data_IF_199116969615
#
_entry.id   IF_199116969615
#
_cell.length_a   1.000
_cell.length_b   1.000
_cell.length_c   1.000
_cell.angle_alpha   90.00
_cell.angle_beta   90.00
_cell.angle_gamma   90.00
#
_symmetry.space_group_name_H-M   'P 1'
#
loop_
_entity.id
_entity.type
_entity.pdbx_description
1 polymer ?
#
# COMPACT_ATOMS: atom_id res chain seq x y z
N UNK A 1 -21.34 15.03 25.77
CA UNK A 1 -20.24 15.64 25.29
C UNK A 1 -20.08 15.50 23.86
N UNK A 2 -19.72 16.18 22.90
CA UNK A 2 -19.41 15.47 21.82
C UNK A 2 -18.06 15.02 21.86
N UNK A 3 -17.54 13.89 21.14
CA UNK A 3 -15.97 13.36 21.58
C UNK A 3 -15.28 14.14 20.77
N UNK A 4 -13.73 14.20 21.41
CA UNK A 4 -13.16 14.75 20.57
C UNK A 4 -11.72 13.82 19.73
N UNK A 5 -11.65 13.12 20.06
CA UNK A 5 -11.15 12.21 19.16
C UNK A 5 -11.85 11.28 17.96
N UNK A 6 -11.58 11.66 16.97
CA UNK A 6 -12.10 10.88 15.49
C UNK A 6 -11.97 9.34 14.95
N UNK A 7 -12.87 8.64 15.01
CA UNK A 7 -12.45 7.19 14.93
C UNK A 7 -12.16 7.09 13.48
N UNK A 8 -11.38 6.53 12.62
CA UNK A 8 -11.41 6.53 11.05
C UNK A 8 -11.16 4.68 11.42
N UNK A 9 -11.85 4.04 10.62
CA UNK A 9 -11.84 2.90 9.96
C UNK A 9 -11.85 2.44 8.37
N UNK A 10 -11.58 1.48 8.36
CA UNK A 10 -10.79 0.94 7.21
C UNK A 10 -12.00 -0.26 7.01
N UNK A 11 -12.53 0.36 5.73
CA UNK A 11 -13.14 -0.97 5.11
C UNK A 11 -12.25 -2.77 4.29
N UNK A 12 -12.98 -3.34 4.31
CA UNK A 12 -12.22 -4.89 4.44
C UNK A 12 -13.33 -5.40 4.86
N UNK A 13 -13.06 -6.68 4.15
CA UNK A 13 -13.55 -8.22 3.71
C UNK A 13 -15.12 -8.57 5.26
N UNK A 14 -14.23 -7.80 6.66
CA UNK A 14 -15.42 -8.05 7.71
C UNK A 14 -16.11 -6.65 8.17
N UNK A 15 -16.15 -5.99 7.50
CA UNK A 15 -16.67 -4.50 7.35
C UNK A 15 -18.00 -4.35 6.30
N UNK A 16 -17.05 -4.97 4.96
CA UNK A 16 -18.06 -4.71 3.71
C UNK A 16 -19.40 -4.93 3.94
N UNK A 17 -20.23 -5.70 4.25
CA UNK A 17 -21.22 -6.00 4.76
C UNK A 17 -22.52 -5.07 4.97
N UNK A 18 -23.78 -4.37 4.17
CA UNK A 18 -24.23 -3.06 4.66
C UNK A 18 -24.45 -3.07 6.06
N UNK A 19 -25.18 -4.21 6.32
CA UNK A 19 -25.61 -4.03 7.86
C UNK A 19 -24.43 -3.57 9.26
N UNK A 20 -23.26 -4.16 8.82
CA UNK A 20 -22.34 -4.15 9.79
C UNK A 20 -22.06 -2.45 9.61
N UNK A 21 -21.66 -1.66 8.16
CA UNK A 21 -21.26 -0.63 8.24
C UNK A 21 -21.99 0.54 8.54
N UNK A 22 -23.46 -0.09 8.55
CA UNK A 22 -24.71 0.75 8.98
C UNK A 22 -23.96 0.38 10.47
N UNK A 23 -23.77 -0.24 10.96
CA UNK A 23 -23.84 -0.25 12.47
C UNK A 23 -22.83 0.56 13.46
N UNK A 24 -21.53 0.45 12.43
CA UNK A 24 -20.46 0.57 12.93
C UNK A 24 -20.40 2.61 12.37
N UNK A 25 -21.48 3.26 11.29
CA UNK A 25 -21.65 4.57 11.09
C UNK A 25 -22.38 5.17 12.60
N UNK A 26 -23.31 4.54 12.83
CA UNK A 26 -24.48 4.69 14.17
C UNK A 26 -23.35 4.53 15.19
N UNK A 27 -22.25 3.62 15.60
CA UNK A 27 -21.80 2.96 16.79
C UNK A 27 -20.79 4.55 16.83
N UNK A 28 -20.38 5.68 16.02
CA UNK A 28 -19.91 7.07 15.66
C UNK A 28 -18.50 6.70 14.96
N UNK A 29 -18.12 5.91 14.14
CA UNK A 29 -16.73 6.14 12.90
C UNK A 29 -17.25 7.27 12.51
N UNK A 30 -16.53 8.28 12.39
CA UNK A 30 -16.33 9.43 11.97
C UNK A 30 -15.29 9.47 10.57
N UNK A 31 -14.31 8.58 10.00
CA UNK A 31 -13.77 8.48 9.01
C UNK A 31 -13.82 7.21 8.31
N UNK A 32 -14.55 6.70 6.87
CA UNK A 32 -14.35 5.76 6.56
C UNK A 32 -12.63 5.35 5.53
N UNK A 33 -11.68 4.65 5.93
CA UNK A 33 -10.72 4.97 4.86
C UNK A 33 -10.77 3.59 3.79
N UNK A 34 -10.91 4.07 2.48
CA UNK A 34 -10.76 2.89 1.51
C UNK A 34 -9.37 2.32 0.95
N UNK A 35 -8.73 1.49 1.47
CA UNK A 35 -7.39 0.74 1.08
C UNK A 35 -7.55 0.72 -0.55
N UNK A 36 -6.87 1.54 -1.24
CA UNK A 36 -7.24 1.77 -2.39
C UNK A 36 -5.18 0.28 -2.94
N UNK A 37 -4.58 -0.53 -2.24
CA UNK A 37 -3.81 -1.68 -2.56
C UNK A 37 -4.48 -2.77 -3.11
N UNK A 38 -6.00 -2.87 -2.79
CA UNK A 38 -6.56 -4.04 -3.34
C UNK A 38 -7.72 -3.41 -3.84
N UNK A 39 -8.69 -4.48 -4.89
CA UNK A 39 -9.69 -4.02 -5.83
C UNK A 39 -9.38 -2.97 -6.49
N UNK A 40 -10.16 -2.40 -7.47
CA UNK A 40 -11.12 -2.06 -8.98
C UNK A 40 -11.18 -0.31 -8.25
N UNK A 41 -10.68 0.62 -9.11
CA UNK A 41 -11.32 1.74 -9.02
C UNK A 41 -12.94 1.94 -9.09
N UNK A 42 -13.56 0.99 -9.89
CA UNK A 42 -14.97 0.68 -9.80
C UNK A 42 -15.98 0.35 -8.28
N UNK A 43 -14.88 -0.46 -7.87
CA UNK A 43 -15.07 -0.91 -6.45
C UNK A 43 -14.93 0.03 -5.54
N UNK A 44 -14.16 0.66 -5.58
CA UNK A 44 -13.58 2.03 -4.59
C UNK A 44 -15.21 2.88 -4.85
N UNK A 45 -15.22 3.22 -5.68
CA UNK A 45 -16.18 4.27 -6.45
C UNK A 45 -17.80 3.70 -5.35
N UNK A 46 -18.49 2.03 -5.52
CA UNK A 46 -19.59 1.54 -5.42
C UNK A 46 -19.38 1.84 -3.57
N UNK A 47 -18.33 1.47 -2.76
CA UNK A 47 -18.49 1.38 -1.33
C UNK A 47 -17.87 3.41 -1.07
N UNK A 48 -17.71 3.90 -1.66
CA UNK A 48 -18.09 5.24 -1.68
C UNK A 48 -19.11 5.95 -1.97
N UNK A 49 -20.43 5.29 -2.61
CA UNK A 49 -21.24 5.41 -2.84
C UNK A 49 -22.59 5.08 -1.59
N UNK A 50 -22.28 3.88 -1.36
CA UNK A 50 -22.50 2.88 -0.07
C UNK A 50 -22.66 3.93 0.99
N UNK A 51 -20.67 4.30 1.27
CA UNK A 51 -21.06 5.03 2.67
C UNK A 51 -21.57 6.94 2.70
N UNK A 52 -21.83 7.13 1.46
CA UNK A 52 -22.90 8.26 1.16
C UNK A 52 -24.34 8.06 1.88
N UNK A 53 -24.29 6.80 1.01
CA UNK A 53 -26.03 6.49 1.15
C UNK A 53 -26.65 6.51 2.64
N UNK A 54 -25.45 5.38 3.40
CA UNK A 54 -25.73 5.05 4.63
C UNK A 54 -25.83 6.38 5.54
N UNK A 55 -24.37 7.12 5.27
CA UNK A 55 -24.35 8.51 6.25
C UNK A 55 -25.52 9.21 6.34
N UNK A 56 -26.27 9.82 4.96
CA UNK A 56 -27.76 10.17 4.80
C UNK A 56 -29.03 9.34 5.58
N UNK A 57 -29.13 8.42 5.40
CA UNK A 57 -29.91 7.56 6.01
C UNK A 57 -29.59 7.51 7.49
N UNK A 58 -28.66 6.69 8.15
CA UNK A 58 -28.22 7.54 9.63
C UNK A 58 -28.49 8.74 10.32
N UNK A 59 -28.44 10.03 9.38
CA UNK A 59 -28.48 11.79 9.44
C UNK A 59 -27.06 12.13 10.11
N UNK A 60 -26.16 11.15 10.13
CA UNK A 60 -24.35 11.29 10.49
C UNK A 60 -23.66 11.78 9.08
N UNK A 61 -22.59 12.83 9.68
CA UNK A 61 -21.87 12.95 8.58
C UNK A 61 -20.68 12.16 9.01
N UNK A 62 -19.69 11.24 7.91
CA UNK A 62 -18.96 10.50 7.85
C UNK A 62 -18.08 11.00 6.36
N UNK A 63 -16.80 11.13 6.87
CA UNK A 63 -15.55 11.33 6.07
C UNK A 63 -15.31 10.09 5.09
N UNK A 64 -15.08 10.14 4.18
CA UNK A 64 -14.13 9.14 2.88
C UNK A 64 -12.44 9.66 2.89
N UNK A 65 -11.61 8.65 3.66
CA UNK A 65 -10.51 8.68 3.05
C UNK A 65 -10.10 7.55 2.25
N UNK A 66 -9.66 7.74 1.25
CA UNK A 66 -8.98 6.80 0.01
C UNK A 66 -7.79 7.30 0.25
N UNK A 67 -7.13 5.86 0.77
CA UNK A 67 -5.48 5.71 0.90
C UNK A 67 -4.46 5.17 -0.51
N UNK A 68 -4.53 5.69 -0.98
CA UNK A 68 -3.57 5.97 -2.13
C UNK A 68 -2.06 4.23 -2.10
N UNK A 69 -2.15 3.78 -2.88
CA UNK A 69 -1.12 2.52 -2.88
C UNK A 69 0.14 2.92 -2.89
N UNK A 70 0.87 4.00 -3.50
CA UNK A 70 2.27 4.53 -4.00
C UNK A 70 3.04 3.37 -4.36
N UNK A 71 4.47 3.60 -4.41
CA UNK A 71 4.84 2.89 -4.77
C UNK A 71 5.56 1.38 -4.30
N UNK A 72 4.41 0.70 -4.26
CA UNK A 72 4.55 -0.31 -3.25
C UNK A 72 5.04 -1.85 -4.27
N UNK A 73 6.28 -1.96 -3.73
CA UNK A 73 7.02 -2.71 -4.46
C UNK A 73 6.50 -4.36 -3.80
N UNK A 74 6.61 -5.72 -4.41
CA UNK A 74 6.26 -7.04 -4.10
C UNK A 74 6.72 -8.16 -4.13
N UNK A 75 7.20 -9.35 -3.70
CA UNK A 75 7.51 -10.24 -4.43
C UNK A 75 5.90 -11.19 -4.95
N UNK A 76 6.20 -11.80 -6.11
CA UNK A 76 5.68 -12.58 -7.39
C UNK A 76 4.67 -13.33 -6.21
N UNK A 77 3.72 -13.89 -6.68
CA UNK A 77 3.02 -15.06 -6.01
C UNK A 77 3.91 -16.40 -5.93
N UNK A 78 3.82 -17.01 -4.52
CA UNK A 78 4.90 -18.50 -4.39
C UNK A 78 4.28 -19.03 -4.98
N UNK A 79 4.95 -20.33 -5.12
CA UNK A 79 4.67 -21.86 -5.21
C UNK A 79 3.53 -22.13 -4.63
N UNK A 80 2.57 -23.21 -4.60
CA UNK A 80 1.59 -23.66 -3.83
C UNK A 80 2.44 -24.37 -2.43
N UNK A 81 1.48 -23.83 -1.45
CA UNK A 81 2.17 -24.06 0.18
C UNK A 81 3.24 -23.09 0.31
N UNK A 82 3.87 -22.34 -0.17
CA UNK A 82 4.99 -21.30 -0.07
C UNK A 82 6.34 -22.14 -0.03
N UNK A 83 6.95 -20.99 0.70
CA UNK A 83 8.66 -21.20 0.91
C UNK A 83 8.88 -20.62 2.40
N UNK A 84 9.21 -21.96 2.95
CA UNK A 84 10.19 -21.47 4.43
C UNK A 84 11.23 -20.77 4.21
N UNK A 85 11.70 -19.85 4.31
CA UNK A 85 13.14 -19.15 5.00
C UNK A 85 13.46 -19.36 5.71
N UNK A 86 14.64 -19.92 6.63
CA UNK A 86 15.25 -20.04 8.04
C UNK A 86 16.81 -19.16 7.58
N UNK A 87 16.87 -18.12 8.77
CA UNK A 87 18.19 -17.44 9.05
C UNK A 87 19.53 -18.40 8.72
N UNK A 88 20.10 -17.34 7.83
CA UNK A 88 21.31 -18.15 7.25
C UNK A 88 21.61 -18.23 5.86
N UNK A 89 20.21 -19.03 5.38
CA UNK A 89 20.00 -19.05 3.69
C UNK A 89 20.28 -18.35 2.62
N UNK A 90 20.63 -18.46 1.76
CA UNK A 90 20.67 -17.37 0.65
C UNK A 90 19.96 -17.95 -0.45
N UNK A 91 19.62 -17.00 -0.63
CA UNK A 91 18.53 -16.62 -1.98
C UNK A 91 18.79 -15.68 -3.16
N UNK A 92 18.22 -16.41 -4.48
CA UNK A 92 18.90 -15.60 -5.28
C UNK A 92 17.44 -14.93 -5.24
N UNK A 93 17.13 -13.28 -5.83
CA UNK A 93 16.13 -12.20 -6.20
C UNK A 93 16.46 -11.53 -7.34
N UNK A 94 15.61 -11.32 -8.33
CA UNK A 94 15.82 -10.71 -9.38
C UNK A 94 14.13 -10.26 -9.82
N UNK A 95 14.32 -9.24 -10.78
CA UNK A 95 13.07 -9.00 -10.81
C UNK A 95 12.29 -10.41 -12.22
N UNK A 96 11.08 -9.92 -12.01
CA UNK A 96 10.54 -10.18 -13.08
C UNK A 96 9.06 -11.11 -12.94
N UNK A 97 8.34 -11.57 -13.28
CA UNK A 97 6.69 -12.30 -13.07
C UNK A 97 6.72 -13.76 -12.52
N UNK A 98 7.43 -14.70 -12.59
CA UNK A 98 7.62 -15.81 -12.20
C UNK A 98 7.08 -16.26 -11.23
N UNK A 99 6.74 -17.13 -10.63
CA UNK A 99 6.53 -17.87 -9.21
C UNK A 99 7.46 -17.83 -8.54
N UNK A 100 7.58 -17.41 -7.22
CA UNK A 100 8.91 -17.02 -5.88
C UNK A 100 8.25 -18.30 -5.50
N UNK A 101 9.87 -19.32 -5.06
CA UNK A 101 10.14 -20.16 -4.79
C UNK A 101 11.44 -20.65 -4.52
N UNK A 102 11.92 -22.08 -4.22
CA UNK A 102 13.22 -22.32 -4.51
C UNK A 102 14.09 -22.08 -5.59
N UNK A 103 13.29 -21.70 -6.23
CA UNK A 103 14.64 -21.37 -7.59
C UNK A 103 14.90 -19.97 -7.87
N UNK A 104 13.71 -19.30 -6.94
CA UNK A 104 14.80 -17.76 -6.73
C UNK A 104 13.28 -17.17 -6.05
N UNK A 105 13.34 -15.62 -5.61
CA UNK A 105 12.56 -14.82 -5.43
C UNK A 105 12.34 -13.55 -6.82
N UNK A 106 11.17 -13.79 -7.08
CA UNK A 106 11.07 -12.67 -8.27
C UNK A 106 9.99 -11.43 -7.48
N UNK A 107 10.60 -10.56 -8.12
CA UNK A 107 10.35 -9.20 -7.79
C UNK A 107 9.22 -8.47 -8.39
N UNK A 108 8.18 -7.76 -8.56
CA UNK A 108 7.57 -6.92 -10.08
C UNK A 108 8.39 -5.85 -9.58
N UNK A 109 9.18 -5.32 -10.10
CA UNK A 109 10.19 -4.08 -9.93
C UNK A 109 11.16 -3.80 -10.74
N UNK A 110 11.49 -3.67 -11.84
CA UNK A 110 11.89 -3.97 -13.29
C UNK A 110 13.31 -2.97 -12.76
N UNK A 111 13.10 -2.01 -12.02
CA UNK A 111 14.56 -1.10 -11.45
C UNK A 111 15.46 -1.96 -10.00
N UNK A 112 14.93 -3.09 -9.70
CA UNK A 112 15.38 -3.99 -8.86
C UNK A 112 17.18 -3.41 -8.96
N UNK A 113 17.72 -3.85 -9.99
CA UNK A 113 18.70 -4.43 -10.20
C UNK A 113 19.57 -3.30 -10.08
N UNK A 114 19.11 -1.77 -10.97
CA UNK A 114 19.74 -0.18 -10.62
C UNK A 114 19.32 0.01 -9.33
N UNK A 115 18.58 -0.14 -8.54
CA UNK A 115 18.60 0.70 -7.13
C UNK A 115 18.79 0.05 -6.07
N UNK A 116 19.49 -1.33 -6.13
CA UNK A 116 19.54 -2.34 -5.22
C UNK A 116 21.06 -2.86 -5.10
N UNK A 117 21.88 -2.69 -4.11
CA UNK A 117 23.33 -2.81 -4.07
C UNK A 117 23.73 -3.74 -2.41
N UNK A 118 24.97 -4.00 -2.83
CA UNK A 118 25.69 -5.11 -2.00
C UNK A 118 25.38 -4.43 -0.80
N UNK A 119 25.21 -4.71 0.59
CA UNK A 119 24.81 -4.54 2.31
C UNK A 119 23.42 -3.45 1.97
N UNK A 120 22.62 -3.42 1.13
CA UNK A 120 21.31 -2.85 1.71
C UNK A 120 20.84 -4.14 2.31
N UNK A 121 19.70 -3.58 3.23
CA UNK A 121 18.49 -4.78 3.47
C UNK A 121 17.20 -4.84 2.83
N UNK A 122 16.41 -5.65 2.73
CA UNK A 122 15.48 -5.57 1.86
C UNK A 122 14.13 -6.57 3.24
N UNK A 123 13.48 -5.81 3.66
CA UNK A 123 12.18 -6.79 4.03
C UNK A 123 11.29 -7.22 3.67
N UNK A 124 10.54 -8.14 3.99
CA UNK A 124 9.63 -9.07 3.43
C UNK A 124 8.36 -8.69 4.05
N UNK A 125 7.40 -8.36 3.96
CA UNK A 125 5.99 -8.66 4.67
C UNK A 125 5.94 -7.47 5.93
N UNK A 126 5.72 -8.34 6.73
CA UNK A 126 5.55 -7.36 8.11
C UNK A 126 6.75 -6.90 9.28
N UNK A 127 8.12 -7.48 8.29
CA UNK A 127 9.38 -7.30 8.89
C UNK A 127 9.54 -8.53 9.67
N UNK A 128 9.03 -9.71 9.71
CA UNK A 128 9.68 -11.17 10.27
C UNK A 128 10.92 -11.78 9.67
N UNK A 129 10.92 -11.14 8.47
CA UNK A 129 11.86 -11.95 7.73
C UNK A 129 12.51 -10.69 6.56
N UNK A 130 14.16 -10.41 6.66
CA UNK A 130 14.96 -9.71 6.25
C UNK A 130 15.98 -10.44 4.69
N UNK A 131 16.14 -9.48 4.25
CA UNK A 131 17.19 -10.04 2.97
C UNK A 131 18.27 -9.24 3.00
N UNK A 132 19.58 -9.56 3.31
CA UNK A 132 20.62 -8.53 3.27
C UNK A 132 21.52 -9.04 1.99
N UNK A 133 21.59 -8.03 1.11
CA UNK A 133 22.03 -8.13 -0.09
C UNK A 133 23.74 -8.24 -0.26
N UNK A 134 24.02 -9.27 -0.48
CA UNK A 134 25.45 -9.81 -0.32
C UNK A 134 26.33 -9.74 -1.90
N UNK A 135 25.57 -9.65 -3.03
CA UNK A 135 26.22 -9.42 -4.24
C UNK A 135 25.06 -8.66 -5.53
N UNK A 136 25.71 -8.51 -6.52
CA UNK A 136 24.56 -7.85 -7.68
C UNK A 136 25.54 -8.26 -8.63
N UNK A 137 25.35 -8.97 -9.68
CA UNK A 137 25.74 -9.04 -11.07
C UNK A 137 25.31 -8.60 -11.97
N UNK A 138 23.93 -8.12 -11.80
CA UNK A 138 23.57 -6.69 -12.85
C UNK A 138 22.11 -7.70 -13.62
N UNK A 139 21.88 -8.95 -12.88
CA UNK A 139 20.98 -9.95 -13.47
C UNK A 139 19.99 -10.30 -12.27
N UNK A 140 20.57 -10.47 -11.36
CA UNK A 140 20.01 -10.84 -9.92
C UNK A 140 21.14 -10.56 -8.56
N UNK A 141 20.49 -10.47 -7.13
CA UNK A 141 20.79 -10.10 -6.19
C UNK A 141 21.16 -11.23 -5.41
N UNK A 142 22.09 -11.54 -5.06
CA UNK A 142 21.98 -12.84 -3.95
C UNK A 142 22.12 -12.23 -2.74
N UNK A 143 21.38 -12.97 -1.65
CA UNK A 143 20.70 -11.99 -0.59
C UNK A 143 21.19 -12.89 0.73
N UNK A 144 21.64 -12.95 2.19
CA UNK A 144 21.21 -13.84 3.14
C UNK A 144 20.29 -13.16 4.03
N UNK A 145 19.22 -14.03 3.86
CA UNK A 145 18.12 -14.46 4.68
C UNK A 145 18.58 -14.11 6.66
N UNK A 146 17.89 -12.89 6.86
CA UNK A 146 17.72 -12.38 8.56
C UNK A 146 16.49 -13.08 8.64
N UNK A 147 16.15 -13.66 10.18
CA UNK A 147 14.92 -14.64 10.23
C UNK A 147 14.55 -15.45 9.81
N UNK A 148 13.45 -16.06 10.51
CA UNK A 148 12.50 -16.87 9.89
C UNK A 148 11.65 -17.02 9.61
N UNK A 149 10.76 -17.33 8.89
CA UNK A 149 9.14 -17.34 8.47
C UNK A 149 9.00 -17.85 7.07
N UNK A 150 7.21 -18.21 7.10
CA UNK A 150 6.67 -18.71 5.53
C UNK A 150 6.01 -17.60 5.03
N UNK A 151 6.76 -17.96 3.52
CA UNK A 151 6.37 -16.66 2.71
C UNK A 151 5.31 -17.19 1.62
N UNK A 152 4.12 -17.13 1.64
CA UNK A 152 3.10 -17.73 0.70
C UNK A 152 2.46 -16.08 -0.31
N UNK A 153 1.33 -16.62 -0.74
CA UNK A 153 0.77 -15.09 -1.51
C UNK A 153 1.75 -14.39 -2.26
N UNK A 154 1.77 -12.80 -1.88
CA UNK A 154 2.15 -11.95 -2.42
C UNK A 154 2.60 -10.62 -1.70
N UNK A 155 3.54 -11.35 -1.11
CA UNK A 155 4.37 -10.11 0.26
C UNK A 155 5.05 -8.99 0.04
N UNK A 156 4.55 -8.01 0.36
CA UNK A 156 5.37 -6.75 0.33
C UNK A 156 6.68 -6.66 0.47
N UNK A 157 7.15 -6.16 -0.40
CA UNK A 157 8.89 -6.05 -0.13
C UNK A 157 9.40 -4.65 0.16
N UNK A 158 10.10 -4.18 0.99
CA UNK A 158 10.57 -2.99 1.58
C UNK A 158 11.65 -2.57 0.69
N UNK A 159 12.38 -2.23 0.04
CA UNK A 159 13.59 -1.30 -0.07
C UNK A 159 13.47 -0.02 0.38
N UNK A 160 15.19 0.19 0.51
CA UNK A 160 15.39 1.24 1.20
C UNK A 160 15.22 2.32 0.81
N UNK A 161 13.92 3.66 1.39
CA UNK A 161 13.80 4.50 0.29
C UNK A 161 14.42 5.77 -0.24
N UNK A 162 15.71 5.89 0.19
CA UNK A 162 16.68 6.18 -0.39
C UNK A 162 17.28 5.66 -1.33
N UNK A 163 17.10 4.53 -1.82
CA UNK A 163 17.39 3.72 -3.42
C UNK A 163 16.06 3.75 -3.93
N UNK A 164 15.02 3.98 -3.90
CA UNK A 164 13.92 3.67 -4.81
C UNK A 164 13.96 4.99 -5.63
N UNK A 165 13.96 4.71 -6.89
CA UNK A 165 13.86 5.71 -8.21
C UNK A 165 12.22 5.74 -8.37
N UNK A 166 11.28 4.76 -8.14
CA UNK A 166 10.04 5.41 -8.55
C UNK A 166 9.55 6.52 -7.21
N UNK A 167 8.91 7.20 -8.27
CA UNK A 167 8.18 9.01 -7.48
C UNK A 167 7.19 8.27 -6.89
N UNK A 168 6.27 9.35 -5.77
CA UNK A 168 4.88 9.32 -4.98
C UNK A 168 4.65 10.38 -5.57
N UNK A 169 3.13 10.50 -6.63
CA UNK A 169 2.23 9.54 -6.57
C UNK A 169 2.54 8.87 -7.84
N UNK A 170 2.24 7.47 -8.32
CA UNK A 170 2.72 6.70 -9.36
C UNK A 170 1.48 7.16 -10.20
N UNK A 171 1.87 6.43 -11.96
CA UNK A 171 1.08 6.61 -12.33
C UNK A 171 -0.41 5.86 -12.21
N UNK A 172 -0.84 4.48 -11.63
CA UNK A 172 -1.88 3.95 -10.74
C UNK A 172 -2.45 4.89 -9.74
N UNK A 173 -1.76 5.29 -9.05
CA UNK A 173 -2.27 6.54 -8.22
C UNK A 173 -2.82 7.58 -8.61
N UNK A 174 -2.26 8.50 -9.54
CA UNK A 174 -3.53 9.44 -10.22
C UNK A 174 -4.37 8.91 -11.00
N UNK A 175 -4.51 7.87 -11.85
CA UNK A 175 -5.52 7.40 -12.17
C UNK A 175 -6.61 6.89 -10.93
N UNK A 176 -6.21 6.11 -9.75
CA UNK A 176 -7.46 6.38 -8.48
C UNK A 176 -7.39 7.74 -8.52
N UNK A 177 -6.97 8.55 -8.24
CA UNK A 177 -7.13 9.80 -7.50
C UNK A 177 -8.22 10.76 -8.80
N UNK A 178 -8.10 10.71 -9.78
CA UNK A 178 -8.82 11.40 -11.02
C UNK A 178 -10.33 11.25 -10.71
N UNK A 179 -10.41 9.90 -10.77
CA UNK A 179 -11.87 9.36 -10.61
C UNK A 179 -12.33 9.28 -8.90
N UNK A 180 -11.51 9.52 -8.55
CA UNK A 180 -12.24 9.17 -7.02
C UNK A 180 -12.62 11.23 -6.57
N UNK A 181 -11.35 11.71 -7.12
CA UNK A 181 -11.82 13.41 -7.15
C UNK A 181 -13.20 13.75 -7.92
N UNK A 182 -13.77 12.87 -9.27
CA UNK A 182 -14.77 13.45 -9.44
C UNK A 182 -15.75 13.32 -9.01
N UNK A 183 -15.57 11.53 -8.01
CA UNK A 183 -16.70 10.89 -7.61
C UNK A 183 -16.82 12.37 -6.17
N UNK A 184 -16.01 13.07 -5.56
CA UNK A 184 -16.65 13.97 -4.73
C UNK A 184 -16.03 12.96 -3.21
N UNK A 185 -14.41 12.40 -3.62
CA UNK A 185 -13.91 12.11 -1.86
C UNK A 185 -13.56 13.07 -1.20
N UNK A 186 -13.25 13.13 -0.03
CA UNK A 186 -12.89 13.85 1.06
C UNK A 186 -11.86 14.11 1.26
N UNK A 187 -10.71 13.05 1.59
CA UNK A 187 -9.70 12.91 1.69
C UNK A 187 -9.15 11.70 0.62
N UNK A 188 -7.56 12.21 0.98
CA UNK A 188 -6.58 11.29 -0.16
C UNK A 188 -5.74 11.03 0.63
N UNK A 189 -5.07 10.17 1.15
CA UNK A 189 -4.25 9.45 1.57
C UNK A 189 -2.75 9.19 0.76
N UNK A 190 -1.59 9.95 0.43
CA UNK A 190 -0.46 9.63 -0.41
C UNK A 190 0.25 9.16 0.60
N UNK A 191 0.30 7.47 0.38
CA UNK A 191 1.87 6.59 0.58
C UNK A 191 3.11 7.25 0.21
N UNK A 192 4.37 6.74 0.60
CA UNK A 192 5.47 7.06 0.81
C UNK A 192 6.56 8.53 0.16
N UNK A 193 5.49 9.47 1.20
CA UNK A 193 5.96 11.06 1.15
C UNK A 193 7.17 10.73 1.31
N UNK A 194 8.08 12.01 0.60
CA UNK A 194 9.49 11.83 0.91
C UNK A 194 9.71 13.46 0.99
N UNK A 195 8.76 14.60 0.28
CA UNK A 195 9.03 15.48 0.17
C UNK A 195 7.93 16.51 -0.17
N UNK A 196 8.13 17.64 -0.36
CA UNK A 196 6.88 18.56 -0.74
C UNK A 196 6.49 18.48 -1.86
N UNK A 197 7.40 18.14 -2.38
CA UNK A 197 7.05 18.22 -4.72
C UNK A 197 6.45 16.91 -4.43
N UNK A 198 6.67 15.62 -4.25
CA UNK A 198 5.77 14.28 -3.92
C UNK A 198 4.57 15.01 -3.91
N UNK A 199 4.12 15.90 -3.03
CA UNK A 199 2.58 16.13 -2.88
C UNK A 199 1.80 17.09 -3.74
N UNK A 200 2.82 18.02 -4.37
CA UNK A 200 2.34 19.07 -5.74
C UNK A 200 2.49 18.13 -6.83
N UNK A 201 2.91 17.11 -7.21
CA UNK A 201 2.74 15.99 -8.04
C UNK A 201 1.06 15.54 -8.38
N UNK A 202 0.23 15.38 -7.36
CA UNK A 202 -1.23 15.06 -7.12
C UNK A 202 -1.84 15.89 -8.04
N UNK A 203 -1.54 17.01 -9.14
CA UNK A 203 -2.82 17.81 -9.46
C UNK A 203 -3.80 17.99 -9.17
N UNK A 204 -4.40 17.86 -7.45
CA UNK A 204 -5.41 17.99 -7.15
C UNK A 204 -5.71 19.56 -6.40
N UNK A 205 -6.82 20.17 -6.66
CA UNK A 205 -7.31 21.34 -6.64
C UNK A 205 -7.11 21.30 -4.84
N UNK A 206 -6.05 22.60 -4.07
CA UNK A 206 -6.41 22.50 -2.81
C UNK A 206 -7.93 22.53 -1.96
N UNK A 207 -8.84 22.33 -0.82
CA UNK A 207 -9.61 22.75 -0.25
C UNK A 207 -10.37 23.99 -0.30
N UNK A 208 -11.29 24.61 -0.68
CA UNK A 208 -12.05 23.97 -0.13
C UNK A 208 -12.76 23.22 -2.11
N UNK A 209 -11.76 23.29 -3.12
CA UNK A 209 -12.28 23.00 -4.43
C UNK A 209 -11.94 21.62 -4.59
N UNK A 210 -10.99 20.97 -4.02
CA UNK A 210 -10.34 19.46 -3.90
C UNK A 210 -10.88 18.82 -2.79
N UNK A 211 -10.11 17.66 -2.66
CA UNK A 211 -10.21 17.13 -1.16
C UNK A 211 -8.64 17.51 -0.11
N UNK A 212 -8.79 17.22 1.23
CA UNK A 212 -7.86 16.82 1.66
C UNK A 212 -6.80 15.93 1.52
N UNK A 213 -5.29 16.76 1.63
CA UNK A 213 -3.83 15.44 1.37
C UNK A 213 -3.76 15.19 2.56
N UNK A 214 -3.47 13.99 2.96
CA UNK A 214 -2.75 13.47 4.24
C UNK A 214 -1.70 12.84 3.52
N UNK A 215 -0.62 13.42 3.96
CA UNK A 215 0.88 12.87 3.47
C UNK A 215 1.25 11.82 4.43
N UNK A 216 1.59 10.52 4.04
CA UNK A 216 1.87 9.69 4.94
C UNK A 216 3.61 9.49 4.65
N UNK A 217 4.28 9.69 5.88
CA UNK A 217 5.48 9.51 6.25
C UNK A 217 6.03 8.52 6.35
N UNK A 218 6.13 7.49 5.60
CA UNK A 218 6.43 5.82 5.77
C UNK A 218 7.94 5.49 5.86
N UNK A 219 8.61 6.08 5.18
CA UNK A 219 9.88 5.73 5.23
C UNK A 219 11.19 7.16 6.23
N UNK A 220 12.13 6.50 6.10
CA UNK A 220 13.33 7.92 6.83
C UNK A 220 14.05 8.29 5.49
N UNK A 221 13.79 9.63 5.74
CA UNK A 221 14.54 10.65 4.38
C UNK A 221 15.95 10.54 4.72
#
# INVERSE_FOLDING_TARGET
MPRRTKIIATLGPASEPEETLRAMIEAGCDVVRLNLAHGTVGQAIERMRLVRRLAAETGRVVGILADLPGPKVRLTEFVEGGMVLHEGDTVSVAPGTDRSGPDGLWVDYPLLIDDVGPGDVLTVGDGGVALRVTSNDGVSLKATVSGEGLMQGRPGLHIPSDRLTMGTPTAEDLYFLDALVEEGVDMIGMSFVRSAHDIRRNGVEPPPRGPLIVAKIETRA
#
